data_IF_409040756008
#
_entry.id   IF_409040756008
#
_cell.length_a   1.000
_cell.length_b   1.000
_cell.length_c   1.000
_cell.angle_alpha   90.00
_cell.angle_beta   90.00
_cell.angle_gamma   90.00
#
_symmetry.space_group_name_H-M   'P 1'
#
loop_
_entity.id
_entity.type
_entity.pdbx_description
1 polymer ?
#
# COMPACT_ATOMS: atom_id res chain seq x y z
N UNK A 1 40.96 35.06 -24.45
CA UNK A 1 39.82 35.30 -23.78
C UNK A 1 40.04 35.80 -22.27
N UNK A 2 38.92 37.07 -21.99
CA UNK A 2 39.02 37.57 -20.83
C UNK A 2 39.27 36.93 -19.40
N UNK A 3 39.85 37.31 -18.44
CA UNK A 3 39.42 36.39 -17.20
C UNK A 3 37.73 36.41 -16.86
N UNK A 4 37.54 37.41 -17.02
CA UNK A 4 35.85 37.81 -16.48
C UNK A 4 34.99 37.05 -18.01
N UNK A 5 35.43 36.32 -18.97
CA UNK A 5 34.70 35.91 -19.84
C UNK A 5 34.54 34.59 -19.09
N UNK A 6 35.94 33.96 -18.74
CA UNK A 6 36.21 32.07 -18.75
C UNK A 6 35.04 32.31 -17.38
N UNK A 7 34.88 33.59 -16.06
CA UNK A 7 33.97 33.11 -15.05
C UNK A 7 32.51 33.02 -15.38
N UNK A 8 32.90 33.96 -16.40
CA UNK A 8 30.61 34.10 -16.94
C UNK A 8 30.36 32.36 -17.30
N UNK A 9 31.15 31.93 -18.43
CA UNK A 9 31.70 30.84 -19.09
C UNK A 9 31.10 30.07 -17.94
N UNK A 10 32.24 29.78 -16.83
CA UNK A 10 31.88 28.45 -15.79
C UNK A 10 30.88 28.85 -15.21
N UNK A 11 30.14 29.59 -14.68
CA UNK A 11 29.13 29.92 -13.99
C UNK A 11 27.82 29.83 -14.78
N UNK A 12 27.72 30.24 -16.03
CA UNK A 12 26.77 29.46 -17.30
C UNK A 12 26.61 28.03 -16.91
N UNK A 13 27.65 27.41 -17.40
CA UNK A 13 27.61 25.94 -17.31
C UNK A 13 27.72 25.28 -16.33
N UNK A 14 27.81 26.09 -15.02
CA UNK A 14 27.35 25.30 -13.66
C UNK A 14 25.96 25.62 -13.10
N UNK A 15 24.78 26.97 -13.65
CA UNK A 15 23.99 26.85 -13.81
C UNK A 15 22.77 26.03 -14.94
N UNK A 16 23.24 25.33 -16.05
CA UNK A 16 23.20 24.79 -16.78
C UNK A 16 23.10 22.84 -16.27
N UNK A 17 24.33 22.70 -15.80
CA UNK A 17 24.56 21.81 -14.60
C UNK A 17 23.63 21.08 -13.73
N UNK A 18 23.28 22.91 -13.05
CA UNK A 18 22.08 22.45 -11.82
C UNK A 18 20.85 22.54 -12.86
N UNK A 19 20.86 23.07 -13.43
CA UNK A 19 19.04 22.94 -14.13
C UNK A 19 19.02 21.51 -14.59
N UNK A 20 19.67 20.94 -15.39
CA UNK A 20 19.75 19.62 -15.84
C UNK A 20 19.93 18.62 -14.49
N UNK A 21 20.34 18.79 -13.33
CA UNK A 21 20.14 17.96 -11.97
C UNK A 21 18.87 18.03 -11.77
N UNK A 22 18.35 19.23 -11.39
CA UNK A 22 17.25 19.36 -10.97
C UNK A 22 15.95 18.69 -11.75
N UNK A 23 15.95 18.99 -13.13
CA UNK A 23 14.98 18.21 -14.07
C UNK A 23 15.56 17.11 -14.46
N UNK A 24 16.64 16.08 -13.65
CA UNK A 24 16.89 14.46 -13.75
C UNK A 24 15.80 14.46 -12.55
N UNK A 25 16.26 14.91 -11.32
CA UNK A 25 15.89 14.60 -10.35
C UNK A 25 14.03 14.49 -10.08
N UNK A 26 13.42 16.09 -10.68
CA UNK A 26 12.09 15.79 -10.86
C UNK A 26 11.57 14.50 -11.70
N UNK A 27 12.12 14.71 -12.94
CA UNK A 27 11.77 13.25 -13.49
C UNK A 27 12.11 11.86 -13.06
N UNK A 28 13.05 11.55 -11.91
CA UNK A 28 13.09 10.27 -11.52
C UNK A 28 11.82 10.26 -10.49
N UNK A 29 11.50 11.35 -9.92
CA UNK A 29 10.58 11.32 -8.68
C UNK A 29 9.02 10.77 -9.43
N UNK A 30 8.93 11.73 -10.62
CA UNK A 30 7.74 11.00 -11.56
C UNK A 30 7.83 10.14 -11.97
N UNK A 31 8.69 9.09 -12.41
CA UNK A 31 8.38 7.94 -12.83
C UNK A 31 8.19 6.97 -11.45
N UNK A 32 8.87 7.13 -10.65
CA UNK A 32 8.41 6.31 -8.99
C UNK A 32 7.46 6.49 -8.91
N UNK A 33 6.38 8.02 -8.66
CA UNK A 33 5.15 8.61 -8.89
C UNK A 33 4.13 7.35 -9.80
N UNK A 34 4.39 7.60 -10.54
CA UNK A 34 4.06 6.59 -11.55
C UNK A 34 3.60 5.26 -12.05
N UNK A 35 4.97 4.37 -11.30
CA UNK A 35 5.17 3.15 -11.03
C UNK A 35 4.62 2.86 -9.74
N UNK A 36 4.70 3.70 -8.91
CA UNK A 36 3.40 3.51 -7.72
C UNK A 36 1.95 3.34 -7.86
N UNK A 37 1.40 4.54 -8.66
CA UNK A 37 0.28 4.24 -8.90
C UNK A 37 -0.51 3.58 -9.70
N UNK A 38 0.12 3.14 -10.46
CA UNK A 38 0.40 1.52 -11.33
C UNK A 38 -0.09 -0.03 -10.83
N UNK A 39 1.77 0.13 -9.40
CA UNK A 39 1.03 -0.77 -8.38
C UNK A 39 -0.02 -0.86 -7.50
N UNK A 40 -0.37 0.08 -7.04
CA UNK A 40 -1.78 0.53 -6.44
C UNK A 40 -3.01 -0.05 -7.21
N UNK A 41 -2.86 0.54 -9.08
CA UNK A 41 -4.51 -0.02 -9.41
C UNK A 41 -4.57 -1.71 -9.75
N UNK A 42 -2.77 -1.90 -9.94
CA UNK A 42 -2.94 -3.58 -9.82
C UNK A 42 -3.14 -3.98 -8.48
N UNK A 43 -2.83 -3.46 -7.35
CA UNK A 43 -3.11 -4.23 -6.25
C UNK A 43 -4.71 -4.08 -6.20
N UNK A 44 -5.76 -3.19 -6.35
CA UNK A 44 -7.12 -2.65 -6.38
C UNK A 44 -7.93 -3.60 -7.04
N UNK A 45 -7.31 -4.28 -8.37
CA UNK A 45 -8.22 -4.94 -8.88
C UNK A 45 -7.72 -6.46 -8.31
N UNK A 46 -6.24 -7.06 -8.31
CA UNK A 46 -5.97 -8.35 -7.49
C UNK A 46 -7.21 -8.10 -6.12
N UNK A 47 -7.29 -7.27 -5.13
CA UNK A 47 -8.38 -6.95 -4.10
C UNK A 47 -10.15 -7.61 -4.22
N UNK A 48 -9.91 -6.79 -5.14
CA UNK A 48 -11.62 -6.94 -6.00
C UNK A 48 -11.84 -8.25 -6.32
N UNK A 49 -10.92 -8.98 -6.81
CA UNK A 49 -10.76 -10.36 -7.91
C UNK A 49 -10.67 -11.21 -6.52
N UNK A 50 -9.66 -11.19 -5.00
CA UNK A 50 -9.71 -11.75 -4.01
C UNK A 50 -10.85 -11.99 -3.28
N UNK A 51 -11.50 -10.82 -3.34
CA UNK A 51 -12.73 -10.03 -2.23
C UNK A 51 -14.11 -11.24 -3.56
N UNK A 52 -14.30 -11.31 -4.62
CA UNK A 52 -15.28 -11.93 -5.20
C UNK A 52 -14.95 -13.53 -5.47
N UNK A 53 -13.57 -14.30 -4.89
CA UNK A 53 -13.28 -15.44 -5.11
C UNK A 53 -13.42 -15.72 -3.71
N UNK A 54 -13.20 -15.03 -2.23
CA UNK A 54 -13.61 -15.11 -1.00
C UNK A 54 -15.61 -15.27 -0.95
N UNK A 55 -16.27 -13.65 -1.98
CA UNK A 55 -17.47 -13.87 -1.31
C UNK A 55 -18.11 -15.58 -1.76
N UNK A 56 -17.66 -16.00 -2.64
CA UNK A 56 -18.17 -17.66 -2.98
C UNK A 56 -17.54 -19.19 -1.75
N UNK A 57 -16.75 -18.48 -0.73
CA UNK A 57 -16.71 -19.32 0.08
C UNK A 57 -17.55 -19.21 1.17
N UNK A 58 -18.26 -19.99 0.98
CA UNK A 58 -19.65 -19.91 2.19
C UNK A 58 -18.77 -20.94 3.48
N UNK A 59 -17.54 -21.08 3.97
CA UNK A 59 -16.89 -21.61 4.71
C UNK A 59 -18.06 -22.15 5.92
N UNK A 60 -18.13 -20.99 6.52
CA UNK A 60 -19.38 -20.93 7.69
C UNK A 60 -20.48 -21.34 7.82
N UNK A 61 -21.28 -21.41 6.56
CA UNK A 61 -22.44 -21.74 6.38
C UNK A 61 -22.51 -23.18 5.73
N UNK A 62 -20.98 -23.62 5.28
CA UNK A 62 -20.98 -25.22 4.63
C UNK A 62 -20.99 -25.85 5.87
N UNK A 63 -20.15 -25.23 6.92
CA UNK A 63 -20.02 -25.90 8.13
C UNK A 63 -20.92 -26.36 8.89
N UNK A 64 -22.01 -25.00 9.09
CA UNK A 64 -22.96 -25.37 10.07
C UNK A 64 -24.47 -26.47 8.80
N UNK A 65 -24.31 -26.21 7.48
CA UNK A 65 -25.26 -27.23 6.67
C UNK A 65 -24.38 -28.49 7.24
N UNK A 66 -23.77 -28.64 6.91
CA UNK A 66 -22.78 -30.10 6.97
C UNK A 66 -22.92 -30.90 8.68
N UNK A 67 -23.12 -30.19 10.07
CA UNK A 67 -23.18 -29.88 10.99
C UNK A 67 -24.78 -30.64 11.30
N UNK A 68 -25.57 -29.64 10.71
CA UNK A 68 -27.10 -30.05 10.68
C UNK A 68 -27.65 -30.94 10.24
N UNK A 69 -26.67 -31.73 8.83
CA UNK A 69 -27.28 -33.19 8.18
C UNK A 69 -26.71 -34.08 8.92
N UNK A 70 -25.62 -34.15 9.93
CA UNK A 70 -25.48 -35.02 10.96
C UNK A 70 -25.81 -34.96 12.46
N UNK A 71 -27.32 -34.15 12.49
CA UNK A 71 -28.01 -34.02 13.07
C UNK A 71 -27.83 -32.99 14.50
N UNK A 72 -26.64 -32.14 14.40
CA UNK A 72 -26.28 -31.50 15.20
C UNK A 72 -26.89 -30.18 15.06
N UNK A 73 -27.27 -29.84 16.43
CA UNK A 73 -28.27 -28.70 16.83
C UNK A 73 -26.84 -27.89 16.99
N UNK A 74 -26.80 -26.20 16.04
CA UNK A 74 -26.69 -25.27 16.57
C UNK A 74 -26.87 -24.95 18.21
N UNK A 75 -25.52 -24.72 18.94
CA UNK A 75 -25.77 -24.10 20.16
C UNK A 75 -26.07 -22.15 19.93
N UNK A 76 -27.37 -22.63 20.90
CA UNK A 76 -27.70 -20.84 20.83
C UNK A 76 -26.57 -19.96 20.97
N UNK A 77 -26.66 -18.53 19.96
CA UNK A 77 -25.17 -18.09 20.59
C UNK A 77 -24.69 -17.61 21.71
N UNK A 78 -23.42 -18.42 22.03
CA UNK A 78 -23.01 -18.21 22.72
C UNK A 78 -22.70 -16.97 23.12
N UNK A 79 -23.15 -16.01 24.57
CA UNK A 79 -23.44 -15.22 24.63
C UNK A 79 -21.28 -13.93 24.57
N UNK A 80 -20.61 -14.87 24.76
CA UNK A 80 -19.37 -14.74 24.26
C UNK A 80 -18.63 -15.71 22.97
N UNK A 81 -19.47 -15.04 21.47
CA UNK A 81 -18.37 -15.63 20.30
C UNK A 81 -17.16 -14.69 20.40
N UNK A 82 -15.76 -15.16 20.93
CA UNK A 82 -14.49 -14.96 20.75
C UNK A 82 -13.81 -15.08 19.06
N UNK A 83 -14.58 -14.28 18.18
CA UNK A 83 -13.63 -13.85 16.85
C UNK A 83 -11.84 -13.97 17.31
N UNK A 84 -11.57 -14.46 16.94
CA UNK A 84 -10.11 -14.66 16.79
C UNK A 84 -9.95 -14.26 15.28
N UNK A 85 -9.61 -12.96 15.27
CA UNK A 85 -9.36 -12.58 14.31
C UNK A 85 -7.69 -13.50 13.50
N UNK A 86 -6.83 -13.52 12.53
CA UNK A 86 -6.00 -13.85 12.44
C UNK A 86 -4.67 -13.05 13.26
N UNK A 87 -4.11 -13.07 13.99
CA UNK A 87 -3.50 -12.48 14.58
C UNK A 87 -2.31 -11.45 13.85
N UNK A 88 -2.56 -10.07 13.60
CA UNK A 88 -1.77 -8.83 12.47
C UNK A 88 -0.40 -9.39 13.08
N UNK A 89 0.11 -10.08 12.08
CA UNK A 89 1.66 -9.88 12.51
C UNK A 89 2.03 -9.13 12.57
N UNK A 90 2.69 -8.79 13.66
CA UNK A 90 3.07 -7.18 14.23
C UNK A 90 4.01 -7.04 13.29
N UNK A 91 3.63 -5.49 12.65
CA UNK A 91 4.41 -4.99 11.65
C UNK A 91 5.89 -4.71 12.43
N UNK A 92 7.22 -5.01 11.42
CA UNK A 92 8.21 -5.03 11.18
C UNK A 92 8.68 -3.41 12.30
N UNK A 93 9.16 -3.54 13.20
CA UNK A 93 9.55 -2.02 13.86
C UNK A 93 10.19 -1.69 13.11
N UNK A 94 9.94 -0.47 11.85
CA UNK A 94 11.03 0.34 11.34
C UNK A 94 10.76 1.86 12.14
N UNK A 95 11.83 2.03 12.74
CA UNK A 95 11.43 3.45 13.49
C UNK A 95 11.51 4.05 12.32
N UNK A 96 10.12 4.88 12.00
CA UNK A 96 10.58 6.04 11.03
C UNK A 96 10.80 7.35 11.36
N UNK A 97 11.62 7.64 11.63
CA UNK A 97 11.96 9.61 12.30
C UNK A 97 11.47 10.27 11.20
N UNK A 98 10.08 10.59 10.62
CA UNK A 98 9.67 12.02 10.22
C UNK A 98 8.07 11.94 10.12
N UNK A 99 7.71 13.10 10.45
CA UNK A 99 6.14 13.32 10.86
C UNK A 99 5.23 13.08 9.34
N UNK A 100 5.05 11.63 8.74
CA UNK A 100 4.47 11.43 7.30
C UNK A 100 2.87 11.63 8.42
N UNK A 101 2.20 12.22 7.18
CA UNK A 101 0.98 12.57 8.08
C UNK A 101 -0.05 10.84 7.64
N UNK A 102 -0.38 9.96 8.75
CA UNK A 102 -0.68 9.17 8.33
C UNK A 102 -2.37 8.97 8.52
N UNK A 103 -3.01 8.95 7.51
CA UNK A 103 -4.47 8.86 7.87
C UNK A 103 -5.10 7.30 7.58
N UNK A 104 -5.77 7.13 8.69
CA UNK A 104 -5.86 5.41 9.18
C UNK A 104 -7.45 5.64 9.23
N UNK A 105 -7.95 4.77 8.02
CA UNK A 105 -9.22 4.43 7.90
C UNK A 105 -9.83 3.41 8.37
N UNK A 106 -10.76 4.25 10.14
CA UNK A 106 -11.69 3.06 10.79
C UNK A 106 -12.67 2.11 9.86
N UNK A 107 -12.46 0.70 10.15
CA UNK A 107 -13.78 0.30 9.61
C UNK A 107 -14.41 -0.31 10.89
N UNK A 108 -16.17 0.97 10.84
CA UNK A 108 -17.22 -0.10 11.55
C UNK A 108 -17.77 -1.37 11.11
#
# INVERSE_FOLDING_TARGET
MTPLARRLMALYLAMLLLLAAVGAYGQQRFLHQAALLERKDTAVIELAVARSAAAGIQGPLAVTQWARDRGMVPAPDALDVIRVAPSPLAPPTRTLATPSLEVRTVWR
#
